data_IF_010549430835
#
_entry.id   IF_010549430835
#
_cell.length_a   1.000
_cell.length_b   1.000
_cell.length_c   1.000
_cell.angle_alpha   90.00
_cell.angle_beta   90.00
_cell.angle_gamma   90.00
#
_symmetry.space_group_name_H-M   'P 1'
#
loop_
_entity.id
_entity.type
_entity.pdbx_description
1 polymer ?
#
# COMPACT_ATOMS: atom_id res chain seq x y z
N UNK A 1 -1.33 4.63 34.31
CA UNK A 1 -0.88 5.53 32.48
C UNK A 1 -1.64 5.59 31.50
N UNK A 2 -1.89 3.80 30.83
CA UNK A 2 -2.30 3.54 29.49
C UNK A 2 -3.78 3.30 30.07
N UNK A 3 -4.66 3.65 31.02
CA UNK A 3 -5.87 4.15 30.98
C UNK A 3 -6.42 5.30 30.83
N UNK A 4 -5.56 6.60 31.06
CA UNK A 4 -5.57 8.17 31.23
C UNK A 4 -5.01 8.65 29.15
N UNK A 5 -4.01 7.64 28.75
CA UNK A 5 -3.62 8.35 27.49
C UNK A 5 -4.78 7.64 26.59
N UNK A 6 -5.75 6.11 26.97
CA UNK A 6 -6.90 5.53 26.01
C UNK A 6 -7.90 6.74 26.34
N UNK A 7 -8.44 6.92 27.60
CA UNK A 7 -9.22 8.09 27.62
C UNK A 7 -8.87 9.68 26.73
N UNK A 8 -7.71 9.65 26.63
CA UNK A 8 -7.14 11.02 25.97
C UNK A 8 -7.61 10.69 24.36
N UNK A 9 -7.17 9.77 23.95
CA UNK A 9 -7.13 9.22 22.57
C UNK A 9 -8.34 8.51 22.02
N UNK A 10 -9.60 8.36 22.98
CA UNK A 10 -11.31 8.51 22.45
C UNK A 10 -11.28 9.86 22.23
N UNK A 11 -10.93 10.99 23.06
CA UNK A 11 -11.63 12.24 22.62
C UNK A 11 -11.03 12.88 21.45
N UNK A 12 -9.80 12.24 20.86
CA UNK A 12 -9.15 12.92 19.63
C UNK A 12 -9.92 12.22 18.51
N UNK A 13 -10.60 11.28 18.68
CA UNK A 13 -11.26 10.25 18.20
C UNK A 13 -12.47 11.03 17.60
N UNK A 14 -13.15 12.10 18.51
CA UNK A 14 -14.16 12.08 18.47
C UNK A 14 -14.66 12.83 16.92
N UNK A 15 -13.58 14.00 16.69
CA UNK A 15 -14.05 14.75 15.13
C UNK A 15 -13.81 14.35 13.96
N UNK A 16 -12.46 12.92 14.40
CA UNK A 16 -12.41 12.19 13.58
C UNK A 16 -13.32 10.72 13.04
N UNK A 17 -14.55 10.77 13.88
CA UNK A 17 -15.29 10.23 13.74
C UNK A 17 -15.91 9.82 12.07
N UNK A 18 -16.87 11.27 11.85
CA UNK A 18 -17.11 11.06 10.93
C UNK A 18 -16.39 11.14 9.18
N UNK A 19 -15.08 10.50 9.48
CA UNK A 19 -13.79 10.52 8.98
C UNK A 19 -13.87 8.98 8.56
N UNK A 20 -13.15 8.49 9.66
CA UNK A 20 -13.03 7.17 9.85
C UNK A 20 -14.25 6.22 9.34
N UNK A 21 -15.43 6.20 9.93
CA UNK A 21 -15.71 5.22 10.36
C UNK A 21 -16.36 5.36 8.56
N UNK A 22 -16.85 6.25 7.51
CA UNK A 22 -17.23 5.54 6.27
C UNK A 22 -15.87 5.04 5.37
N UNK A 23 -14.93 5.53 5.76
CA UNK A 23 -13.77 5.02 5.16
C UNK A 23 -13.41 3.83 5.48
N UNK A 24 -13.30 2.96 6.70
CA UNK A 24 -13.44 1.72 7.39
C UNK A 24 -14.14 0.79 6.51
N UNK A 25 -15.52 1.16 6.39
CA UNK A 25 -16.72 0.46 5.64
C UNK A 25 -16.08 0.53 4.04
N UNK A 26 -15.81 1.57 3.40
CA UNK A 26 -14.77 1.52 2.29
C UNK A 26 -13.77 0.43 2.11
N UNK A 27 -12.91 0.54 3.05
CA UNK A 27 -11.41 -0.45 3.39
C UNK A 27 -11.54 -2.15 3.52
N UNK A 28 -13.06 -2.23 4.36
CA UNK A 28 -13.82 -3.33 4.33
C UNK A 28 -14.66 -4.24 3.32
N UNK A 29 -14.85 -3.34 2.68
CA UNK A 29 -15.91 -3.90 1.77
C UNK A 29 -14.79 -3.96 -0.17
N UNK A 30 -13.72 -3.67 0.34
CA UNK A 30 -12.53 -3.34 -0.61
C UNK A 30 -11.85 -4.95 -0.35
N UNK A 31 -11.33 -4.77 0.44
CA UNK A 31 -10.81 -5.94 1.08
C UNK A 31 -11.46 -7.56 0.96
N UNK A 32 -13.01 -7.62 1.32
CA UNK A 32 -13.69 -8.52 1.54
C UNK A 32 -13.50 -8.96 -0.09
N UNK A 33 -13.41 -8.44 -1.64
CA UNK A 33 -13.77 -8.66 -2.29
C UNK A 33 -12.40 -9.19 -3.27
N UNK A 34 -11.49 -8.96 -2.85
CA UNK A 34 -10.16 -9.21 -3.04
C UNK A 34 -9.89 -10.97 -3.26
N UNK A 35 -10.18 -11.99 -2.02
CA UNK A 35 -10.55 -12.96 -2.13
C UNK A 35 -11.36 -13.65 -3.05
N UNK A 36 -12.61 -13.02 -3.47
CA UNK A 36 -13.54 -13.98 -4.43
C UNK A 36 -13.35 -13.75 -6.17
N UNK A 37 -12.65 -12.26 -6.00
CA UNK A 37 -12.14 -11.85 -7.15
C UNK A 37 -11.29 -12.54 -8.19
N UNK A 38 -10.67 -13.83 -7.70
CA UNK A 38 -9.60 -14.65 -8.27
C UNK A 38 -10.47 -15.68 -8.98
N UNK A 39 -11.61 -16.14 -8.13
CA UNK A 39 -12.50 -17.52 -8.14
C UNK A 39 -13.57 -16.59 -9.78
N UNK A 40 -13.47 -15.35 -9.33
CA UNK A 40 -14.65 -14.98 -10.40
C UNK A 40 -13.96 -14.67 -11.88
N UNK A 41 -12.90 -14.01 -11.59
CA UNK A 41 -12.25 -14.05 -12.75
C UNK A 41 -11.59 -15.18 -13.88
N UNK A 42 -11.07 -15.81 -12.83
CA UNK A 42 -11.16 -17.04 -13.33
C UNK A 42 -12.00 -18.03 -14.26
N UNK A 43 -13.53 -18.45 -13.54
CA UNK A 43 -14.21 -19.33 -14.19
C UNK A 43 -15.11 -18.12 -15.08
N UNK A 44 -15.02 -16.82 -15.12
CA UNK A 44 -15.67 -15.58 -16.18
C UNK A 44 -14.49 -16.11 -17.58
N UNK A 45 -13.61 -16.02 -17.23
CA UNK A 45 -12.36 -16.10 -18.67
C UNK A 45 -11.83 -17.44 -18.84
N UNK A 46 -11.95 -18.43 -18.22
CA UNK A 46 -11.00 -19.84 -18.32
C UNK A 46 -12.19 -20.75 -17.82
N UNK A 47 -13.14 -20.81 -18.43
CA UNK A 47 -14.10 -21.57 -17.63
C UNK A 47 -13.01 -23.52 -17.58
N UNK A 48 -13.64 -23.96 -16.47
CA UNK A 48 -13.16 -25.18 -16.66
C UNK A 48 -11.93 -25.42 -16.22
N UNK A 49 -10.57 -24.47 -16.61
CA UNK A 49 -9.27 -24.40 -16.33
C UNK A 49 -8.90 -24.16 -15.10
N UNK A 50 -8.13 -25.05 -14.32
CA UNK A 50 -7.44 -24.83 -13.34
C UNK A 50 -5.90 -23.76 -13.30
N UNK A 51 -5.38 -23.13 -14.33
CA UNK A 51 -4.90 -22.09 -14.94
C UNK A 51 -5.24 -21.05 -15.91
N UNK A 52 -5.53 -19.91 -15.64
CA UNK A 52 -5.62 -18.94 -16.38
C UNK A 52 -4.72 -17.90 -16.80
N UNK A 53 -3.94 -17.78 -17.68
CA UNK A 53 -3.02 -17.24 -18.27
C UNK A 53 -3.72 -15.78 -18.29
N UNK A 54 -4.47 -15.51 -19.47
CA UNK A 54 -5.31 -14.26 -19.74
C UNK A 54 -5.78 -13.76 -18.67
N UNK A 55 -6.21 -14.46 -17.04
CA UNK A 55 -6.42 -13.31 -16.30
C UNK A 55 -5.15 -12.93 -15.73
N UNK A 56 -4.25 -13.47 -15.44
CA UNK A 56 -2.69 -13.17 -15.15
C UNK A 56 -2.06 -11.93 -15.60
N UNK A 57 -2.01 -12.23 -17.00
CA UNK A 57 -1.81 -10.93 -17.80
C UNK A 57 -2.13 -9.95 -17.53
N UNK A 58 -3.80 -9.55 -17.69
CA UNK A 58 -4.79 -8.40 -17.02
C UNK A 58 -4.37 -7.90 -16.22
N UNK A 59 -4.31 -8.86 -15.28
CA UNK A 59 -4.40 -8.03 -13.36
C UNK A 59 -2.56 -7.48 -13.55
N UNK A 60 -1.97 -8.17 -14.23
CA UNK A 60 -0.48 -7.40 -14.31
C UNK A 60 -0.67 -6.06 -14.69
N UNK A 61 -1.21 -6.38 -16.17
CA UNK A 61 -1.20 -4.87 -17.05
C UNK A 61 -2.02 -4.24 -16.54
N UNK A 62 -2.94 -4.24 -15.89
CA UNK A 62 -3.83 -3.22 -14.46
C UNK A 62 -3.00 -2.44 -13.71
N UNK A 63 -1.96 -3.64 -13.21
CA UNK A 63 -1.70 -3.10 -11.72
C UNK A 63 -0.42 -1.70 -12.53
N UNK A 64 0.44 -2.32 -13.69
CA UNK A 64 1.01 -1.36 -14.26
C UNK A 64 0.85 -0.02 -15.06
N UNK A 65 -0.17 0.16 -15.39
CA UNK A 65 -1.35 0.95 -16.20
C UNK A 65 -1.74 1.78 -15.21
N UNK A 66 -2.16 1.06 -14.15
CA UNK A 66 -2.04 2.20 -12.90
C UNK A 66 -0.62 2.98 -11.86
N UNK A 67 -0.31 2.02 -11.89
CA UNK A 67 1.57 2.57 -11.35
C UNK A 67 2.14 3.54 -12.41
N UNK A 68 1.89 3.79 -13.71
CA UNK A 68 2.64 4.65 -14.84
C UNK A 68 1.37 6.10 -14.10
N UNK A 69 0.15 6.09 -14.22
CA UNK A 69 -0.92 7.07 -13.92
C UNK A 69 -0.92 7.64 -12.95
N UNK A 70 -0.95 6.58 -11.57
CA UNK A 70 -0.55 7.14 -9.64
C UNK A 70 0.23 8.25 -9.81
N UNK A 71 1.29 8.37 -10.77
CA UNK A 71 2.07 8.75 -10.69
C UNK A 71 2.38 10.67 -10.61
N UNK A 72 1.02 10.19 -11.70
CA UNK A 72 1.01 12.12 -12.09
C UNK A 72 -0.24 12.44 -11.34
N UNK A 73 -1.39 11.46 -11.02
CA UNK A 73 -3.09 11.62 -10.60
C UNK A 73 -2.72 12.29 -9.61
N UNK A 74 -2.20 11.41 -8.53
CA UNK A 74 -2.05 11.44 -7.17
C UNK A 74 -1.34 12.79 -6.74
N UNK A 75 -0.37 13.63 -6.77
CA UNK A 75 -0.23 14.64 -6.58
C UNK A 75 -1.58 15.83 -6.98
N UNK A 76 -1.70 15.72 -8.43
CA UNK A 76 -2.78 16.62 -8.75
C UNK A 76 -4.53 16.49 -8.03
N UNK A 77 -4.33 15.60 -7.63
CA UNK A 77 -5.75 15.38 -6.17
C UNK A 77 -5.45 15.95 -5.62
N UNK A 78 -4.48 15.71 -4.88
CA UNK A 78 -4.36 16.55 -3.91
C UNK A 78 -3.73 17.94 -3.90
N UNK A 79 -3.61 18.55 -4.30
CA UNK A 79 -3.94 20.24 -4.93
C UNK A 79 -5.27 20.27 -5.69
N UNK A 80 -6.02 19.43 -6.26
CA UNK A 80 -7.22 19.87 -6.35
C UNK A 80 -8.27 19.72 -5.22
N UNK A 81 -7.84 18.93 -4.29
CA UNK A 81 -8.23 18.45 -2.80
C UNK A 81 -8.06 19.97 -2.06
N UNK A 82 -7.56 20.32 -2.17
CA UNK A 82 -6.39 21.88 -1.18
C UNK A 82 -7.35 22.84 -2.45
N UNK A 83 -7.90 22.88 -3.54
CA UNK A 83 -8.34 24.19 -3.75
C UNK A 83 -10.08 23.90 -3.91
N UNK A 84 -10.14 22.74 -3.95
CA UNK A 84 -11.76 22.58 -4.47
C UNK A 84 -12.21 22.14 -3.34
N UNK A 85 -11.60 21.68 -2.21
CA UNK A 85 -12.29 21.31 -0.72
C UNK A 85 -11.92 19.90 -0.97
N UNK A 86 -11.72 19.06 0.26
CA UNK A 86 -11.32 17.59 0.61
C UNK A 86 -12.60 17.30 0.92
N UNK A 87 -13.43 17.15 0.98
CA UNK A 87 -14.82 16.87 1.42
C UNK A 87 -15.45 15.95 -0.29
N UNK A 88 -15.33 17.09 -1.34
CA UNK A 88 -15.60 16.91 -2.67
C UNK A 88 -14.73 15.79 -3.18
N UNK A 89 -13.80 15.90 -3.29
CA UNK A 89 -12.50 14.92 -3.62
C UNK A 89 -12.50 13.68 -3.10
N UNK A 90 -13.18 13.71 -1.59
CA UNK A 90 -12.84 12.72 -0.98
C UNK A 90 -14.20 11.68 -1.13
N UNK A 91 -15.01 12.51 -1.29
CA UNK A 91 -16.84 11.38 -2.01
C UNK A 91 -15.92 11.50 -3.56
N UNK A 92 -15.39 12.04 -4.45
CA UNK A 92 -15.56 11.36 -5.67
C UNK A 92 -14.69 10.51 -5.96
N UNK A 93 -13.10 10.31 -5.13
CA UNK A 93 -12.31 9.25 -5.08
C UNK A 93 -13.01 8.04 -4.85
N UNK A 94 -13.73 7.98 -3.38
CA UNK A 94 -14.18 6.75 -2.57
C UNK A 94 -15.34 6.38 -3.85
N UNK A 95 -16.28 7.06 -4.57
CA UNK A 95 -17.44 6.72 -5.38
C UNK A 95 -16.91 5.58 -6.39
N UNK A 96 -15.99 6.01 -6.64
CA UNK A 96 -15.38 5.36 -7.99
C UNK A 96 -15.28 3.58 -7.96
N UNK A 97 -15.44 3.44 -6.59
CA UNK A 97 -15.04 2.36 -6.31
C UNK A 97 -16.32 1.29 -6.97
N UNK A 98 -17.13 1.88 -6.66
CA UNK A 98 -18.73 1.30 -7.15
C UNK A 98 -18.84 0.53 -7.85
N UNK A 99 -18.31 1.33 -9.24
CA UNK A 99 -18.69 0.93 -10.19
C UNK A 99 -17.82 -0.35 -10.71
N UNK A 100 -16.91 -0.57 -10.70
CA UNK A 100 -16.26 -2.13 -10.92
C UNK A 100 -17.27 -3.14 -10.33
N UNK A 101 -17.41 -2.86 -8.96
CA UNK A 101 -18.27 -3.98 -8.39
C UNK A 101 -19.56 -4.13 -8.86
N UNK A 102 -20.36 -2.99 -9.28
CA UNK A 102 -21.73 -3.07 -9.41
C UNK A 102 -21.56 -4.37 -10.69
N UNK A 103 -20.54 -3.61 -11.69
CA UNK A 103 -20.57 -4.47 -12.65
C UNK A 103 -20.55 -6.15 -12.40
N UNK A 104 -19.42 -6.67 -11.88
CA UNK A 104 -19.43 -7.94 -11.16
C UNK A 104 -20.42 -8.58 -10.33
N UNK A 105 -21.41 -7.84 -9.78
CA UNK A 105 -22.92 -8.15 -9.10
C UNK A 105 -23.92 -8.29 -10.03
N UNK A 106 -23.80 -7.56 -10.91
CA UNK A 106 -24.96 -8.04 -12.12
C UNK A 106 -24.67 -9.00 -13.20
N UNK A 107 -23.76 -9.16 -13.76
CA UNK A 107 -22.98 -10.23 -14.10
C UNK A 107 -21.63 -10.64 -14.51
N UNK A 108 -21.92 -12.12 -14.15
CA UNK A 108 -20.05 -12.43 -14.31
C UNK A 108 -19.57 -13.06 -15.42
N UNK A 109 -20.04 -12.81 -16.96
CA UNK A 109 -19.79 -12.73 -18.46
C UNK A 109 -18.47 -12.49 -18.22
N UNK A 110 -17.83 -13.40 -19.11
CA UNK A 110 -16.73 -12.70 -20.06
C UNK A 110 -16.16 -11.16 -19.95
N UNK A 111 -17.36 -11.15 -20.79
CA UNK A 111 -17.45 -9.69 -21.33
C UNK A 111 -17.82 -8.38 -20.05
N UNK A 112 -18.60 -8.59 -19.02
CA UNK A 112 -18.50 -8.34 -17.78
C UNK A 112 -17.37 -7.60 -16.92
N UNK A 113 -16.33 -9.03 -16.93
CA UNK A 113 -15.03 -9.41 -16.61
C UNK A 113 -14.20 -8.28 -17.09
N UNK A 114 -14.28 -7.94 -18.48
CA UNK A 114 -13.40 -6.70 -19.36
C UNK A 114 -13.91 -5.44 -18.58
N UNK A 115 -15.23 -5.40 -18.93
CA UNK A 115 -15.59 -3.92 -17.95
C UNK A 115 -15.21 -3.85 -16.66
N UNK A 116 -14.96 -4.63 -15.76
CA UNK A 116 -14.74 -4.21 -14.66
C UNK A 116 -13.12 -4.12 -14.60
N UNK A 117 -12.65 -4.77 -15.16
CA UNK A 117 -10.76 -4.23 -15.43
C UNK A 117 -10.91 -3.45 -16.01
N UNK A 118 -11.49 -2.87 -16.92
CA UNK A 118 -11.39 -0.82 -17.56
C UNK A 118 -11.72 -0.44 -16.35
N UNK A 119 -12.90 -0.13 -15.66
CA UNK A 119 -13.28 0.38 -14.68
C UNK A 119 -13.04 0.50 -13.64
N UNK A 120 -11.64 -0.62 -13.04
CA UNK A 120 -11.50 -0.56 -11.93
C UNK A 120 -9.83 0.23 -11.94
N UNK A 121 -9.33 -0.01 -13.03
CA UNK A 121 -8.18 0.54 -13.98
C UNK A 121 -8.55 2.26 -13.22
N UNK A 122 -9.57 2.73 -13.85
CA UNK A 122 -9.74 3.95 -13.98
C UNK A 122 -10.10 4.29 -12.38
N UNK A 123 -10.95 3.62 -11.51
CA UNK A 123 -10.96 3.74 -10.29
C UNK A 123 -10.08 3.68 -9.77
N UNK A 124 -8.90 2.80 -10.02
CA UNK A 124 -7.52 3.03 -9.47
C UNK A 124 -6.79 4.01 -9.29
N UNK A 125 -6.65 4.48 -11.32
CA UNK A 125 -6.22 5.97 -11.32
C UNK A 125 -6.24 6.79 -10.44
N UNK A 126 -7.47 7.32 -9.76
CA UNK A 126 -8.80 8.42 -9.25
C UNK A 126 -8.12 8.17 -7.29
N UNK A 127 -8.04 6.67 -7.42
CA UNK A 127 -8.62 6.07 -5.70
C UNK A 127 -7.62 5.96 -5.03
N UNK A 128 -6.89 5.21 -5.64
CA UNK A 128 -5.75 4.00 -5.08
C UNK A 128 -4.82 5.20 -4.43
N UNK A 129 -4.19 5.20 -2.89
CA UNK A 129 -3.60 6.12 -2.87
C UNK A 129 -3.71 7.50 -2.21
N UNK A 130 -4.83 8.01 -3.54
CA UNK A 130 -4.99 9.26 -2.81
C UNK A 130 -6.40 9.36 -1.86
N UNK A 131 -7.19 8.80 -1.64
CA UNK A 131 -8.08 8.22 -0.53
C UNK A 131 -7.24 8.74 0.79
N UNK A 132 -6.46 8.07 1.09
CA UNK A 132 -5.57 8.03 1.94
C UNK A 132 -4.78 9.46 1.79
N UNK A 133 -4.11 9.36 0.91
CA UNK A 133 -3.66 11.21 0.95
C UNK A 133 -4.24 12.42 1.30
N UNK A 134 -5.78 12.39 0.87
CA UNK A 134 -6.92 13.54 1.32
C UNK A 134 -7.48 13.36 2.48
N UNK A 135 -7.45 12.08 3.38
CA UNK A 135 -8.24 11.84 4.02
C UNK A 135 -6.93 12.19 5.34
N UNK A 136 -5.38 11.96 5.23
CA UNK A 136 -4.55 12.60 6.02
C UNK A 136 -4.22 14.04 6.33
N UNK A 137 -4.45 14.67 4.83
CA UNK A 137 -4.92 16.02 4.66
C UNK A 137 -6.09 16.55 5.97
N UNK A 138 -7.19 16.34 5.24
CA UNK A 138 -8.53 16.54 5.90
C UNK A 138 -8.12 16.59 7.73
N UNK A 139 -7.75 15.28 7.96
CA UNK A 139 -7.19 15.09 9.81
C UNK A 139 -6.24 16.48 9.92
N UNK A 140 -5.35 16.62 9.21
CA UNK A 140 -4.00 17.84 9.09
C UNK A 140 -4.76 19.15 9.32
N UNK A 141 -6.31 19.78 9.08
CA UNK A 141 -6.94 20.66 9.18
C UNK A 141 -7.73 20.53 10.21
N UNK A 142 -8.14 19.72 10.92
CA UNK A 142 -9.08 19.68 12.05
C UNK A 142 -8.19 19.76 13.16
N UNK A 143 -6.90 18.02 13.69
CA UNK A 143 -5.82 17.89 14.63
C UNK A 143 -5.07 18.70 14.80
N UNK A 144 -4.68 19.69 15.83
CA UNK A 144 -3.41 20.40 16.42
C UNK A 144 -2.15 19.53 16.33
N UNK A 145 -1.53 20.30 15.61
CA UNK A 145 -0.18 19.73 15.85
C UNK A 145 0.51 18.71 16.44
N UNK A 146 0.25 18.91 18.06
CA UNK A 146 0.68 17.75 19.01
C UNK A 146 0.33 16.67 18.89
N UNK A 147 -1.13 16.83 18.53
CA UNK A 147 -1.53 15.62 18.54
C UNK A 147 -1.81 14.81 17.34
N UNK A 148 -1.50 15.54 16.13
CA UNK A 148 -1.56 14.45 14.49
C UNK A 148 -0.66 13.46 14.13
N UNK A 149 0.21 13.13 15.20
CA UNK A 149 0.95 12.09 15.02
C UNK A 149 -0.35 10.79 15.53
N UNK A 150 -0.79 11.18 16.50
CA UNK A 150 -1.57 9.89 17.30
C UNK A 150 -2.55 9.77 16.51
N UNK A 151 -3.32 10.80 15.69
CA UNK A 151 -4.61 11.17 14.83
C UNK A 151 -3.90 9.78 13.05
N UNK A 152 -2.75 10.28 12.84
CA UNK A 152 -2.39 9.75 11.70
C UNK A 152 -2.02 7.91 12.33
N UNK A 153 -1.91 7.64 13.55
CA UNK A 153 -1.53 6.26 14.11
C UNK A 153 -3.08 5.42 14.14
N UNK A 154 -4.13 6.35 14.30
CA UNK A 154 -5.90 5.89 14.34
C UNK A 154 -5.82 5.94 12.94
N UNK A 155 -5.88 6.59 12.54
CA UNK A 155 -5.94 6.05 10.39
C UNK A 155 -5.27 4.98 10.20
N UNK A 156 -4.18 4.77 10.16
CA UNK A 156 -3.30 3.72 9.95
C UNK A 156 -4.04 2.45 10.60
N UNK A 157 -4.20 2.54 11.67
CA UNK A 157 -4.58 1.25 12.53
C UNK A 157 -5.89 1.14 12.41
N UNK A 158 -7.04 1.94 11.64
CA UNK A 158 -8.21 1.35 11.35
C UNK A 158 -8.28 0.56 9.90
N UNK A 159 -7.30 1.29 9.08
CA UNK A 159 -7.00 0.90 7.61
C UNK A 159 -6.78 -0.65 7.86
N UNK A 160 -5.39 -0.89 8.68
CA UNK A 160 -5.25 -2.41 9.13
C UNK A 160 -6.51 -3.32 9.55
N UNK A 161 -6.88 -2.80 10.63
CA UNK A 161 -8.36 -3.37 11.02
C UNK A 161 -9.12 -3.67 9.98
N UNK A 162 -9.95 -2.61 9.26
CA UNK A 162 -10.62 -2.73 8.17
C UNK A 162 -10.14 -3.99 7.45
N UNK A 163 -8.94 -4.26 6.71
CA UNK A 163 -8.74 -4.88 5.84
C UNK A 163 -8.42 -6.15 6.26
N UNK A 164 -7.97 -6.64 7.59
CA UNK A 164 -8.22 -7.78 8.20
C UNK A 164 -10.00 -8.36 8.46
N UNK A 165 -10.76 -7.19 8.98
CA UNK A 165 -12.18 -7.63 9.38
C UNK A 165 -12.64 -7.83 7.87
N UNK A 166 -12.36 -7.29 6.81
CA UNK A 166 -12.86 -7.73 5.47
C UNK A 166 -12.53 -9.02 4.49
N UNK A 167 -11.44 -9.50 5.02
CA UNK A 167 -10.98 -11.12 4.75
C UNK A 167 -11.34 -11.91 5.25
N UNK A 168 -11.67 -11.78 7.00
CA UNK A 168 -12.53 -12.23 7.48
C UNK A 168 -13.81 -12.62 7.22
N UNK A 169 -14.58 -11.38 7.14
CA UNK A 169 -15.99 -11.34 6.39
C UNK A 169 -16.10 -12.10 5.17
N UNK A 170 -15.18 -11.73 4.18
CA UNK A 170 -15.12 -12.65 3.05
C UNK A 170 -15.16 -14.11 3.45
N UNK A 171 -13.98 -14.69 4.03
CA UNK A 171 -14.32 -16.40 4.46
C UNK A 171 -15.74 -16.43 5.43
N UNK A 172 -16.43 -15.77 5.90
CA UNK A 172 -17.64 -16.44 6.72
C UNK A 172 -18.96 -15.96 5.41
N UNK A 173 -18.84 -15.41 4.22
CA UNK A 173 -19.97 -14.75 3.54
C UNK A 173 -20.11 -16.02 2.63
N UNK A 174 -21.34 -16.35 1.94
CA UNK A 174 -21.56 -17.06 0.64
C UNK A 174 -21.17 -16.17 -0.37
N UNK A 175 -20.44 -16.82 -1.33
CA UNK A 175 -19.78 -15.92 -2.65
C UNK A 175 -20.47 -15.49 -3.40
N UNK A 176 -21.75 -15.51 -3.09
CA UNK A 176 -23.38 -15.18 -4.12
C UNK A 176 -23.47 -13.78 -3.36
N UNK A 177 -23.50 -13.34 -2.08
CA UNK A 177 -23.64 -12.01 -1.38
C UNK A 177 -22.38 -11.40 -1.41
N UNK A 178 -21.05 -11.62 -1.46
CA UNK A 178 -19.69 -10.82 -1.10
C UNK A 178 -19.84 -9.65 -1.98
N UNK A 179 -20.36 -9.55 -3.45
CA UNK A 179 -20.29 -8.35 -4.53
C UNK A 179 -21.46 -7.07 -4.32
N UNK A 180 -22.38 -7.97 -3.42
CA UNK A 180 -23.86 -7.40 -3.18
C UNK A 180 -23.82 -6.67 -1.66
N UNK A 181 -22.54 -7.20 -0.80
CA UNK A 181 -22.31 -6.45 0.44
C UNK A 181 -21.40 -5.57 0.25
N UNK A 182 -20.91 -5.89 -0.52
CA UNK A 182 -19.72 -4.93 -0.91
C UNK A 182 -19.88 -3.63 -1.57
N UNK A 183 -21.10 -3.45 -2.33
CA UNK A 183 -21.33 -2.28 -3.04
C UNK A 183 -22.45 -1.93 -1.82
N UNK A 184 -23.34 -3.01 -1.07
CA UNK A 184 -23.78 -1.85 0.27
C UNK A 184 -22.86 -1.05 1.25
N UNK A 185 -21.69 -1.30 1.56
CA UNK A 185 -20.96 -0.79 1.75
C UNK A 185 -20.06 0.62 1.53
N UNK A 186 -20.24 -0.05 -0.19
CA UNK A 186 -18.79 1.24 -0.73
C UNK A 186 -20.42 2.73 -1.10
N UNK A 187 -21.58 2.19 -1.18
CA UNK A 187 -22.80 3.34 -0.93
C UNK A 187 -22.81 3.90 -0.02
N UNK A 188 -22.61 3.45 1.00
CA UNK A 188 -22.43 3.77 2.42
C UNK A 188 -21.66 4.95 3.05
N UNK A 189 -20.50 4.80 2.14
CA UNK A 189 -19.05 5.62 2.74
C UNK A 189 -19.71 7.07 2.10
N UNK A 190 -19.61 7.17 0.72
CA UNK A 190 -20.03 8.33 0.24
C UNK A 190 -21.38 9.22 0.47
N UNK A 191 -22.28 8.39 1.04
CA UNK A 191 -24.08 9.04 1.73
C UNK A 191 -23.28 9.37 2.99
N UNK A 192 -23.01 8.41 3.59
CA UNK A 192 -22.17 9.01 4.87
C UNK A 192 -21.76 10.15 4.90
N UNK A 193 -20.84 10.59 4.34
CA UNK A 193 -19.63 11.42 4.07
C UNK A 193 -20.50 12.45 3.57
N UNK A 194 -21.19 12.60 3.23
CA UNK A 194 -21.86 13.53 1.98
C UNK A 194 -22.91 14.37 3.13
N UNK A 195 -23.43 13.51 3.90
CA UNK A 195 -24.36 14.18 4.87
C UNK A 195 -23.77 14.54 6.06
N UNK A 196 -22.84 13.86 6.85
CA UNK A 196 -21.80 14.53 8.34
C UNK A 196 -20.36 14.90 7.93
N UNK A 197 -20.03 14.57 6.85
CA UNK A 197 -18.89 15.33 6.72
C UNK A 197 -18.43 16.53 6.50
N UNK A 198 -18.02 17.60 7.54
CA UNK A 198 -17.72 18.71 7.15
C UNK A 198 -16.74 18.99 5.96
N UNK A 199 -16.86 20.30 5.34
CA UNK A 199 -15.76 20.67 4.74
C UNK A 199 -14.79 21.70 5.69
N UNK A 200 -13.45 21.30 5.47
CA UNK A 200 -11.86 22.06 5.82
C UNK A 200 -11.73 23.19 5.17
N UNK A 201 -12.00 23.05 4.06
CA UNK A 201 -11.44 23.76 3.15
C UNK A 201 -12.29 25.30 3.06
N UNK A 202 -11.94 26.71 3.55
CA UNK A 202 -12.43 27.46 2.93
C UNK A 202 -12.59 28.08 1.56
N UNK A 203 -13.81 27.63 0.99
CA UNK A 203 -13.38 28.19 -0.52
C UNK A 203 -13.28 29.87 -0.76
N UNK A 204 -11.64 29.99 -1.08
CA UNK A 204 -11.60 31.23 -1.35
C UNK A 204 -11.94 31.32 -2.60
N UNK A 205 -13.20 32.41 -3.09
CA UNK A 205 -13.43 32.89 -4.93
C UNK A 205 -11.92 33.52 -5.34
N UNK A 206 -11.24 32.37 -6.09
CA UNK A 206 -10.18 33.26 -6.85
C UNK A 206 -11.09 33.25 -8.41
N UNK A 207 -10.81 34.76 -8.42
CA UNK A 207 -11.14 35.75 -9.49
C UNK A 207 -10.08 35.15 -10.56
N UNK A 208 -10.32 34.62 -12.01
CA UNK A 208 -9.87 34.18 -12.72
C UNK A 208 -8.31 34.26 -13.15
N UNK A 209 -8.07 32.47 -12.95
CA UNK A 209 -6.69 32.26 -13.65
C UNK A 209 -6.91 31.18 -14.38
N UNK A 210 -7.32 31.75 -15.65
CA UNK A 210 -7.24 31.00 -16.94
C UNK A 210 -6.02 29.80 -16.97
N UNK A 211 -5.64 28.92 -16.38
CA UNK A 211 -4.39 27.90 -16.83
C UNK A 211 -5.08 26.85 -16.59
N UNK A 212 -5.45 26.63 -18.35
CA UNK A 212 -5.70 25.70 -18.60
C UNK A 212 -5.40 24.16 -17.77
N UNK A 213 -6.61 22.75 -18.02
CA UNK A 213 -6.10 22.01 -17.11
C UNK A 213 -4.61 21.27 -17.43
N UNK A 214 -4.40 21.13 -18.85
CA UNK A 214 -3.17 20.86 -19.46
C UNK A 214 -2.14 21.34 -18.77
N UNK A 215 -1.97 23.04 -18.78
CA UNK A 215 -0.91 23.69 -18.30
C UNK A 215 -0.85 23.50 -16.78
N UNK A 216 -1.81 22.87 -15.83
CA UNK A 216 -1.52 22.98 -14.78
C UNK A 216 -0.91 21.50 -14.25
N UNK A 217 -1.32 20.14 -15.15
CA UNK A 217 -0.60 19.20 -15.32
C UNK A 217 0.93 19.33 -15.57
N UNK A 218 0.96 20.00 -16.66
CA UNK A 218 2.59 20.26 -17.53
C UNK A 218 3.49 20.83 -15.58
N UNK A 219 3.04 21.92 -15.51
CA UNK A 219 3.10 22.68 -13.90
C UNK A 219 3.44 21.71 -12.92
N UNK A 220 3.01 20.88 -12.31
CA UNK A 220 2.91 19.69 -11.80
C UNK A 220 3.35 18.51 -11.63
N UNK A 221 3.90 18.41 -13.17
CA UNK A 221 4.96 16.85 -13.61
C UNK A 221 6.24 17.98 -13.05
N UNK A 222 6.50 19.16 -14.21
CA UNK A 222 7.65 19.76 -13.80
C UNK A 222 8.17 20.12 -12.53
N UNK A 223 7.23 20.80 -11.78
CA UNK A 223 7.97 21.01 -10.07
C UNK A 223 8.11 19.20 -9.70
N UNK A 224 7.19 18.55 -9.28
CA UNK A 224 7.78 16.96 -9.28
C UNK A 224 8.92 16.70 -9.59
N UNK A 225 9.21 16.75 -11.07
CA UNK A 225 10.70 16.37 -11.66
C UNK A 225 11.83 17.10 -10.86
N UNK A 226 11.78 18.07 -10.59
CA UNK A 226 12.68 19.34 -9.81
C UNK A 226 12.77 18.84 -8.32
N UNK A 227 11.45 18.90 -7.78
CA UNK A 227 11.68 18.21 -6.73
C UNK A 227 12.66 17.02 -6.23
N UNK A 228 11.89 15.74 -7.24
CA UNK A 228 12.78 14.86 -7.12
C UNK A 228 14.36 14.37 -7.37
N UNK A 229 14.68 15.48 -8.69
CA UNK A 229 16.29 15.66 -8.93
C UNK A 229 17.01 15.95 -7.39
N UNK A 230 16.06 16.98 -6.75
CA UNK A 230 17.25 17.86 -5.74
C UNK A 230 16.95 16.38 -4.35
N UNK A 231 15.93 15.58 -4.39
CA UNK A 231 16.24 14.63 -3.45
C UNK A 231 17.10 13.99 -3.71
N UNK A 232 17.16 13.06 -4.98
CA UNK A 232 17.97 12.34 -5.37
C UNK A 232 19.61 12.59 -5.03
N UNK A 233 19.58 14.00 -5.14
CA UNK A 233 21.20 14.91 -4.71
C UNK A 233 21.56 14.25 -3.32
N UNK A 234 20.58 14.64 -2.46
CA UNK A 234 20.52 14.66 -1.34
C UNK A 234 20.58 12.89 -0.83
N UNK A 235 19.91 11.89 -1.48
CA UNK A 235 20.13 10.92 -1.25
C UNK A 235 21.24 10.14 -1.30
N UNK A 236 21.83 10.48 -2.80
CA UNK A 236 22.98 9.63 -3.44
C UNK A 236 24.29 10.39 -2.94
N UNK A 237 24.69 11.51 -1.71
CA UNK A 237 25.42 12.49 -1.24
C UNK A 237 25.52 11.24 -0.02
N UNK A 238 24.46 10.61 0.45
CA UNK A 238 24.54 9.78 2.00
C UNK A 238 24.70 8.33 1.43
N UNK A 239 25.96 7.37 1.89
CA UNK A 239 26.01 6.14 1.89
C UNK A 239 24.92 5.30 2.29
N UNK A 240 24.50 5.54 3.32
CA UNK A 240 23.11 5.01 4.05
C UNK A 240 21.88 5.35 3.53
N UNK A 241 21.44 5.89 3.11
CA UNK A 241 20.37 6.98 2.12
C UNK A 241 19.79 6.12 1.12
N UNK A 242 21.60 6.00 0.40
CA UNK A 242 21.78 5.79 -0.91
C UNK A 242 21.51 3.50 -0.54
N UNK A 243 22.23 3.41 0.19
CA UNK A 243 22.19 1.75 0.67
C UNK A 243 20.20 1.15 0.87
N UNK A 244 19.93 2.61 1.50
CA UNK A 244 18.31 2.36 1.97
C UNK A 244 17.27 2.54 0.64
N UNK A 245 17.79 2.63 0.28
CA UNK A 245 16.97 2.88 -1.62
C UNK A 245 17.40 2.21 -2.01
N UNK A 246 18.68 1.22 -2.49
CA UNK A 246 18.51 0.17 -3.21
C UNK A 246 17.52 -0.94 -2.67
N UNK A 247 17.83 -1.33 -0.80
CA UNK A 247 17.15 -2.23 0.03
C UNK A 247 15.62 -1.94 -0.47
N UNK A 248 15.10 -0.83 -0.65
CA UNK A 248 13.61 -0.70 -1.14
C UNK A 248 13.12 -1.12 -2.33
N UNK A 249 13.69 -0.71 -3.24
CA UNK A 249 13.58 -0.89 -4.41
C UNK A 249 13.56 -2.18 -5.17
N UNK A 250 14.70 -3.04 -4.43
CA UNK A 250 14.95 -4.62 -4.75
C UNK A 250 13.61 -5.31 -3.55
N UNK A 251 13.63 -4.72 -2.71
CA UNK A 251 12.22 -5.27 -2.00
C UNK A 251 10.87 -5.30 -2.37
N UNK A 252 10.74 -4.09 -2.96
CA UNK A 252 9.26 -3.45 -3.38
C UNK A 252 8.83 -4.78 -4.66
N UNK A 253 10.18 -4.54 -5.43
CA UNK A 253 9.98 -5.35 -6.69
C UNK A 253 9.81 -6.69 -6.32
N UNK A 254 10.19 -6.87 -5.47
CA UNK A 254 10.20 -8.70 -4.84
C UNK A 254 8.59 -8.61 -4.32
N UNK A 255 8.33 -8.21 -3.60
CA UNK A 255 7.27 -8.09 -2.48
C UNK A 255 5.79 -7.81 -3.63
N UNK A 256 5.93 -6.90 -4.33
CA UNK A 256 4.97 -6.29 -5.20
C UNK A 256 4.53 -8.05 -6.53
N UNK A 257 5.43 -8.34 -7.05
CA UNK A 257 5.40 -9.05 -7.68
C UNK A 257 5.08 -10.55 -7.52
N UNK A 258 5.61 -10.78 -5.95
CA UNK A 258 4.33 -12.03 -5.25
C UNK A 258 3.45 -11.84 -5.01
N UNK A 259 2.98 -10.24 -4.32
CA UNK A 259 1.71 -9.87 -4.17
C UNK A 259 0.69 -9.82 -5.52
N UNK A 260 1.26 -9.48 -6.64
CA UNK A 260 0.08 -9.57 -7.96
C UNK A 260 -0.05 -10.58 -8.68
N UNK A 261 0.79 -12.36 -8.22
CA UNK A 261 0.75 -13.43 -9.07
C UNK A 261 0.17 -14.30 -7.75
N UNK A 262 0.27 -14.26 -6.76
CA UNK A 262 0.11 -15.73 -5.32
C UNK A 262 -1.05 -15.85 -5.41
N UNK A 263 -2.60 -15.35 -5.80
CA UNK A 263 -3.44 -15.75 -5.39
C UNK A 263 -3.45 -17.21 -6.58
N UNK A 264 -3.73 -16.23 -8.10
CA UNK A 264 -3.81 -16.81 -9.10
C UNK A 264 -2.43 -18.09 -9.11
N UNK A 265 -1.21 -18.32 -8.91
CA UNK A 265 -0.60 -19.29 -8.52
C UNK A 265 -1.17 -20.42 -7.67
N UNK A 266 -1.42 -19.67 -6.23
CA UNK A 266 -2.17 -20.90 -5.31
C UNK A 266 -3.69 -21.54 -5.70
N UNK A 267 -4.33 -20.82 -6.55
CA UNK A 267 -5.36 -21.22 -7.65
C UNK A 267 -4.83 -22.87 -8.51
N UNK A 268 -3.85 -22.09 -9.55
CA UNK A 268 -2.92 -23.13 -10.05
C UNK A 268 -2.46 -23.97 -9.83
N UNK A 269 -1.56 -24.33 -8.51
CA UNK A 269 -1.40 -25.27 -7.97
C UNK A 269 -2.05 -26.37 -7.20
N UNK A 270 -2.44 -25.53 -6.35
CA UNK A 270 -3.39 -26.22 -5.04
C UNK A 270 -4.95 -26.21 -5.47
N UNK A 271 -5.63 -25.55 -6.33
CA UNK A 271 -6.65 -25.96 -6.51
C UNK A 271 -7.58 -24.56 -5.42
N UNK A 272 -6.84 -23.57 -4.64
CA UNK A 272 -7.36 -22.72 -3.30
C UNK A 272 -8.30 -21.91 -4.57
N UNK A 273 -9.31 -22.05 -3.31
CA UNK A 273 -10.34 -21.06 -3.44
C UNK A 273 -11.04 -20.15 -2.51
N UNK A 274 -11.74 -18.92 -2.61
CA UNK A 274 -12.13 -17.79 -1.75
C UNK A 274 -11.79 -18.36 0.02
N UNK A 275 -12.16 -18.95 0.03
CA UNK A 275 -11.63 -19.41 1.91
C UNK A 275 -10.48 -19.40 1.80
N UNK A 276 -9.99 -19.89 1.24
CA UNK A 276 -8.41 -20.59 1.51
C UNK A 276 -7.64 -19.12 1.15
N UNK A 277 -7.92 -18.43 0.53
CA UNK A 277 -7.53 -16.81 -0.13
C UNK A 277 -7.64 -16.16 1.54
N UNK A 278 -8.88 -16.27 1.77
CA UNK A 278 -9.27 -15.36 2.85
C UNK A 278 -8.48 -15.86 4.06
N UNK A 279 -8.28 -16.55 4.78
CA UNK A 279 -7.64 -17.24 5.86
C UNK A 279 -5.97 -17.01 5.71
N UNK A 280 -5.45 -17.04 4.49
CA UNK A 280 -4.12 -16.68 4.45
C UNK A 280 -4.11 -15.03 4.57
N UNK A 281 -4.68 -14.42 4.15
CA UNK A 281 -4.76 -12.67 4.23
C UNK A 281 -4.84 -12.33 5.68
N UNK A 282 -6.12 -13.22 6.45
CA UNK A 282 -5.87 -12.79 7.62
C UNK A 282 -5.05 -12.91 7.79
N UNK A 283 -4.74 -14.10 7.98
CA UNK A 283 -3.12 -14.82 8.94
C UNK A 283 -1.99 -14.09 9.04
N UNK A 284 -1.78 -13.60 7.56
CA UNK A 284 -0.86 -12.18 7.52
C UNK A 284 -1.50 -10.98 8.13
N UNK A 285 -2.70 -10.67 8.16
CA UNK A 285 -3.16 -9.25 8.84
C UNK A 285 -3.05 -8.70 10.36
N UNK A 286 -3.99 -10.84 10.49
CA UNK A 286 -3.50 -10.14 12.18
C UNK A 286 -1.93 -10.45 12.92
N UNK A 287 -1.00 -11.70 11.85
CA UNK A 287 0.58 -11.37 12.27
C UNK A 287 1.08 -9.93 12.26
N UNK A 288 0.84 -8.89 11.26
CA UNK A 288 1.21 -7.74 11.16
C UNK A 288 0.73 -6.80 12.01
N UNK A 289 -0.46 -6.85 12.80
CA UNK A 289 -0.98 -5.96 13.70
C UNK A 289 -0.44 -6.28 14.81
N UNK A 290 -0.49 -7.81 15.34
CA UNK A 290 0.15 -8.29 16.51
C UNK A 290 2.16 -7.70 16.71
N UNK A 291 2.47 -8.01 15.41
CA UNK A 291 3.87 -7.80 15.36
C UNK A 291 3.94 -6.38 15.56
N UNK A 292 3.25 -5.07 15.08
CA UNK A 292 3.41 -4.07 15.25
C UNK A 292 3.16 -3.29 16.79
N UNK A 293 2.10 -4.37 17.28
CA UNK A 293 1.72 -3.53 18.54
C UNK A 293 2.92 -4.11 19.56
N UNK A 294 2.79 -5.62 19.54
CA UNK A 294 3.48 -6.08 20.57
C UNK A 294 5.56 -6.59 20.26
N UNK A 295 5.68 -6.71 18.97
CA UNK A 295 6.38 -7.33 19.15
C UNK A 295 7.57 -6.48 18.63
N UNK A 296 7.09 -5.05 17.44
CA UNK A 296 8.48 -4.09 17.20
C UNK A 296 8.56 -3.54 18.58
N UNK A 297 7.66 -3.14 19.50
CA UNK A 297 8.13 -2.31 20.67
C UNK A 297 9.10 -2.91 21.34
N UNK A 298 8.76 -4.70 21.58
CA UNK A 298 9.61 -5.43 22.62
C UNK A 298 11.01 -5.38 22.01
N UNK A 299 11.14 -5.81 20.35
CA UNK A 299 12.28 -6.36 20.10
C UNK A 299 13.58 -5.13 19.67
N UNK A 300 12.87 -3.49 19.43
CA UNK A 300 13.45 -2.39 18.83
C UNK A 300 14.59 -2.05 20.03
N UNK A 301 14.03 -1.80 21.85
CA UNK A 301 15.03 -1.60 22.49
C UNK A 301 15.74 -2.95 22.77
N UNK A 302 16.25 -4.19 22.17
CA UNK A 302 17.05 -5.12 22.62
C UNK A 302 18.49 -5.19 20.81
N UNK A 303 17.74 -4.93 19.85
CA UNK A 303 18.22 -5.89 19.01
C UNK A 303 19.14 -4.38 17.84
N UNK A 304 18.14 -3.05 17.88
CA UNK A 304 18.25 -1.85 17.06
C UNK A 304 17.62 -2.35 16.15
N UNK A 305 17.23 -0.97 14.91
CA UNK A 305 16.81 -0.92 13.95
C UNK A 305 16.94 -2.25 12.52
N UNK A 306 18.51 -2.19 12.15
CA UNK A 306 19.20 -2.64 11.06
C UNK A 306 19.15 -4.29 11.57
N UNK A 307 19.09 -4.76 12.74
CA UNK A 307 18.82 -6.19 12.83
C UNK A 307 17.58 -6.05 12.95
N UNK A 308 16.64 -5.83 13.07
CA UNK A 308 15.42 -6.04 12.83
C UNK A 308 14.97 -6.03 11.08
N UNK A 309 15.45 -4.71 10.46
CA UNK A 309 15.15 -5.02 8.86
C UNK A 309 15.76 -6.20 8.60
N UNK A 310 17.01 -6.80 8.96
CA UNK A 310 17.69 -8.11 8.12
C UNK A 310 16.90 -8.96 8.77
N UNK A 311 16.43 -9.14 9.60
CA UNK A 311 15.49 -10.33 10.24
C UNK A 311 14.07 -10.00 9.39
N UNK A 312 13.41 -9.20 9.20
CA UNK A 312 12.36 -8.83 8.43
C UNK A 312 12.45 -9.37 7.37
N UNK A 313 13.70 -9.01 6.55
CA UNK A 313 14.17 -9.18 4.93
C UNK A 313 14.13 -10.98 4.62
N UNK A 314 14.86 -11.70 6.27
CA UNK A 314 14.97 -12.79 6.21
C UNK A 314 13.80 -13.60 5.78
N UNK A 315 12.68 -13.19 6.51
CA UNK A 315 11.41 -13.50 6.66
C UNK A 315 10.68 -13.18 5.75
N UNK A 316 11.52 -12.15 4.54
CA UNK A 316 10.52 -12.21 3.45
C UNK A 316 11.26 -12.96 2.52
N UNK A 317 12.39 -13.37 2.67
CA UNK A 317 13.16 -14.05 1.69
C UNK A 317 12.27 -15.39 1.82
N UNK A 318 12.23 -16.08 2.88
CA UNK A 318 11.55 -17.14 3.52
C UNK A 318 10.49 -17.30 3.00
N UNK A 319 9.10 -16.19 3.19
CA UNK A 319 8.08 -16.01 2.29
C UNK A 319 7.72 -16.56 0.97
N UNK A 320 8.76 -15.72 0.43
CA UNK A 320 8.86 -15.82 -0.82
C UNK A 320 9.57 -17.59 -1.47
N UNK A 321 10.24 -18.22 -0.53
CA UNK A 321 10.84 -19.43 -1.20
C UNK A 321 9.89 -20.36 -0.79
N UNK A 322 9.25 -20.56 0.60
CA UNK A 322 8.16 -21.47 0.55
C UNK A 322 6.88 -21.35 -0.13
N UNK A 323 6.50 -20.06 -0.59
CA UNK A 323 6.11 -20.18 -1.65
C UNK A 323 5.75 -20.55 -3.07
N UNK A 324 7.32 -19.99 -3.74
CA UNK A 324 7.80 -21.00 -4.70
C UNK A 324 8.25 -22.16 -5.05
N UNK A 325 8.14 -23.00 -3.59
CA UNK A 325 8.80 -24.31 -3.83
C UNK A 325 7.90 -24.79 -2.71
N UNK A 326 6.75 -24.46 -2.96
CA UNK A 326 5.57 -25.08 -2.04
C UNK A 326 4.96 -26.47 -3.04
N UNK A 327 5.14 -27.78 -1.98
CA UNK A 327 5.07 -29.24 -2.50
C UNK A 327 3.91 -29.59 -1.87
N UNK A 328 3.02 -28.64 -0.75
CA UNK A 328 1.83 -29.43 -0.37
C UNK A 328 1.14 -28.41 0.13
N UNK A 329 -0.44 -27.91 0.40
CA UNK A 329 -1.34 -27.02 0.41
C UNK A 329 -1.30 -26.51 1.72
N UNK A 330 -0.43 -27.16 3.00
CA UNK A 330 -0.12 -26.73 4.27
C UNK A 330 0.76 -25.89 4.21
N UNK A 331 1.95 -25.81 3.18
CA UNK A 331 2.98 -24.83 2.82
C UNK A 331 2.77 -23.23 2.62
N UNK A 332 1.89 -23.17 2.08
CA UNK A 332 1.46 -22.00 1.68
C UNK A 332 1.17 -20.94 3.22
N UNK A 333 0.53 -21.92 4.39
CA UNK A 333 -0.19 -21.07 5.44
C UNK A 333 0.94 -21.10 6.53
N UNK A 334 2.05 -21.69 6.28
CA UNK A 334 3.54 -21.84 7.11
C UNK A 334 4.14 -20.57 6.47
N UNK A 335 4.27 -20.95 5.30
CA UNK A 335 4.83 -19.21 4.56
C UNK A 335 3.90 -17.95 5.26
N UNK A 336 2.76 -18.38 4.88
CA UNK A 336 1.55 -16.68 5.50
C UNK A 336 1.91 -16.66 6.95
N UNK A 337 2.48 -17.21 8.08
CA UNK A 337 3.12 -17.31 9.29
C UNK A 337 4.44 -16.16 9.32
N UNK A 338 5.19 -16.43 8.39
CA UNK A 338 6.38 -15.48 7.98
C UNK A 338 5.68 -13.80 8.02
N UNK A 339 4.38 -13.99 7.57
CA UNK A 339 3.37 -12.52 7.51
C UNK A 339 3.86 -11.87 8.71
N UNK A 340 3.92 -12.07 9.73
CA UNK A 340 3.82 -11.45 10.94
C UNK A 340 5.21 -10.68 11.43
N UNK A 341 6.18 -11.55 10.36
CA UNK A 341 7.88 -10.91 10.85
C UNK A 341 8.02 -10.06 9.44
N UNK A 342 7.99 -10.29 8.56
CA UNK A 342 8.25 -9.41 7.38
C UNK A 342 7.47 -7.91 7.41
N UNK A 343 6.30 -8.06 7.90
CA UNK A 343 5.52 -6.53 8.03
C UNK A 343 6.86 -5.25 8.57
N UNK A 344 7.61 -6.02 9.44
CA UNK A 344 8.40 -4.88 10.35
C UNK A 344 9.20 -3.80 9.40
N UNK A 345 9.54 -4.63 8.13
CA UNK A 345 10.60 -4.22 6.82
C UNK A 345 9.90 -2.77 7.16
N UNK A 346 8.74 -2.09 6.93
CA UNK A 346 8.37 -1.06 6.74
C UNK A 346 8.59 -0.29 7.73
N UNK A 347 8.44 -0.11 8.78
CA UNK A 347 8.74 0.28 9.75
C UNK A 347 10.19 0.12 10.45
N UNK A 348 10.99 -0.82 10.28
CA UNK A 348 12.64 -0.72 10.08
C UNK A 348 13.16 0.13 9.35
N UNK A 349 12.91 0.67 7.99
CA UNK A 349 12.89 1.13 7.04
C UNK A 349 12.84 2.60 7.08
N UNK A 350 11.78 3.34 7.94
CA UNK A 350 11.34 4.58 8.30
C UNK A 350 12.46 5.14 8.92
N UNK A 351 12.73 3.98 10.06
CA UNK A 351 13.55 4.39 11.13
C UNK A 351 15.11 4.87 10.90
N UNK A 352 15.30 3.75 9.73
CA UNK A 352 16.87 3.63 9.41
C UNK A 352 17.20 5.51 8.58
N UNK A 353 15.57 5.90 7.65
CA UNK A 353 15.71 6.78 6.91
C UNK A 353 15.75 7.68 7.49
N UNK A 354 15.27 7.67 9.04
CA UNK A 354 15.08 9.00 9.52
C UNK A 354 16.29 9.27 10.81
N UNK A 355 17.03 8.61 10.65
CA UNK A 355 18.49 8.10 11.22
C UNK A 355 19.64 9.34 10.44
N UNK A 356 19.40 8.98 9.40
CA UNK A 356 20.47 9.11 8.28
C UNK A 356 19.79 10.68 7.69
N UNK A 357 19.04 10.76 7.78
CA UNK A 357 18.30 12.31 6.95
C UNK A 357 17.91 13.20 8.31
N UNK A 358 18.49 14.40 7.44
CA UNK A 358 18.47 15.64 8.47
C UNK A 358 16.74 16.20 8.65
N UNK A 359 16.07 16.73 9.43
CA UNK A 359 14.58 17.35 9.78
C UNK A 359 14.47 18.04 8.64
N UNK A 360 15.14 18.79 8.54
CA UNK A 360 14.50 19.63 7.01
C UNK A 360 15.03 19.15 5.79
N UNK A 361 15.57 17.76 5.27
CA UNK A 361 15.55 17.40 4.40
C UNK A 361 14.33 15.88 4.55
N UNK A 362 13.97 15.35 5.38
CA UNK A 362 13.43 14.14 5.65
C UNK A 362 12.12 14.02 4.64
N UNK A 363 11.28 15.13 4.16
CA UNK A 363 10.17 15.03 3.79
C UNK A 363 10.64 14.60 2.07
N UNK A 364 11.74 15.76 1.45
CA UNK A 364 12.44 15.31 0.76
C UNK A 364 13.03 13.76 0.30
N UNK A 365 13.32 13.23 1.07
CA UNK A 365 14.46 12.06 1.24
C UNK A 365 13.05 10.80 1.32
N UNK A 366 12.10 11.29 1.75
CA UNK A 366 11.20 10.08 2.07
C UNK A 366 9.85 10.74 0.86
N UNK A 367 10.09 11.57 -0.12
CA UNK A 367 9.93 11.55 -1.36
C UNK A 367 10.18 10.86 -2.63
N UNK A 368 11.74 11.08 -2.15
CA UNK A 368 12.38 9.95 -3.14
C UNK A 368 12.14 8.40 -2.91
N UNK A 369 12.29 7.83 -2.60
CA UNK A 369 12.46 6.71 -1.30
C UNK A 369 10.74 6.58 -1.80
N UNK A 370 9.52 7.01 -1.59
CA UNK A 370 8.35 6.50 -2.48
C UNK A 370 8.40 7.12 -4.02
N UNK A 371 8.85 7.60 -4.43
CA UNK A 371 9.11 7.36 -5.73
C UNK A 371 9.94 6.31 -6.06
N UNK A 372 11.32 5.58 -6.01
CA UNK A 372 11.71 4.39 -6.31
C UNK A 372 11.01 3.06 -5.93
N UNK A 373 10.08 2.94 -5.35
CA UNK A 373 9.17 1.99 -4.40
C UNK A 373 8.36 1.96 -5.66
N UNK A 374 7.76 3.11 -6.29
CA UNK A 374 6.82 3.02 -7.15
C UNK A 374 7.30 2.59 -8.46
N UNK A 375 8.39 3.08 -8.90
CA UNK A 375 9.11 2.41 -10.08
C UNK A 375 9.15 0.64 -9.95
N UNK A 376 9.98 0.32 -8.69
CA UNK A 376 9.66 -1.13 -8.68
C UNK A 376 8.33 -1.90 -8.46
N UNK A 377 7.31 -1.03 -8.11
CA UNK A 377 5.66 -1.47 -8.18
C UNK A 377 5.32 -1.67 -9.49
N UNK A 378 5.39 -0.68 -10.20
CA UNK A 378 5.31 -0.30 -11.55
C UNK A 378 6.27 -1.71 -12.72
N UNK A 379 7.35 -1.85 -12.38
CA UNK A 379 8.32 -2.96 -12.85
C UNK A 379 8.37 -4.20 -12.77
N UNK A 380 7.71 -4.41 -11.65
CA UNK A 380 7.24 -5.82 -10.81
C UNK A 380 6.46 -6.89 -11.64
N UNK A 381 5.14 -5.98 -11.39
CA UNK A 381 4.22 -6.94 -12.24
C UNK A 381 4.51 -6.99 -14.05
N UNK A 382 4.80 -5.98 -14.12
CA UNK A 382 5.33 -6.33 -15.67
C UNK A 382 6.07 -7.69 -16.24
N UNK A 383 7.41 -7.98 -15.03
CA UNK A 383 8.21 -9.46 -15.00
C UNK A 383 7.37 -10.29 -14.69
N UNK A 384 6.83 -10.24 -13.30
CA UNK A 384 6.46 -11.42 -12.76
C UNK A 384 5.17 -12.58 -13.47
N UNK A 385 4.21 -11.58 -14.14
CA UNK A 385 2.94 -11.88 -14.34
C UNK A 385 3.07 -12.86 -15.69
N UNK A 386 4.05 -12.25 -17.02
CA UNK A 386 4.47 -12.91 -17.90
C UNK A 386 5.36 -13.60 -17.67
N UNK A 387 5.87 -13.98 -16.82
CA UNK A 387 6.54 -15.26 -15.95
C UNK A 387 6.05 -16.24 -15.52
N UNK A 388 5.00 -15.77 -15.00
CA UNK A 388 4.10 -16.73 -13.99
C UNK A 388 3.16 -17.48 -15.29
N UNK A 389 2.60 -16.24 -15.98
CA UNK A 389 1.69 -17.25 -17.25
C UNK A 389 2.33 -18.00 -17.88
N UNK A 390 3.89 -18.29 -18.13
CA UNK A 390 4.60 -18.95 -18.76
C UNK A 390 5.11 -20.22 -17.91
N UNK A 391 5.51 -19.97 -16.74
CA UNK A 391 5.48 -21.57 -15.59
C UNK A 391 4.47 -22.18 -15.37
N UNK A 392 3.23 -21.58 -15.88
CA UNK A 392 1.87 -22.42 -15.50
C UNK A 392 1.17 -22.99 -16.95
N UNK A 393 1.94 -22.26 -18.03
CA UNK A 393 1.90 -22.91 -19.37
C UNK A 393 2.43 -24.69 -19.66
N UNK A 394 1.90 -25.31 -20.34
CA UNK A 394 2.50 -26.30 -20.76
C UNK A 394 3.81 -26.19 -21.31
N UNK A 395 4.34 -24.83 -22.07
CA UNK A 395 5.34 -25.15 -22.50
C UNK A 395 6.50 -24.21 -21.83
N UNK A 396 6.41 -24.16 -20.37
CA UNK A 396 7.29 -24.39 -19.54
C UNK A 396 9.15 -24.94 -19.46
N UNK A 397 9.82 -24.54 -19.41
CA UNK A 397 11.23 -25.01 -19.81
C UNK A 397 11.89 -26.26 -18.64
N UNK A 398 11.20 -25.71 -17.23
CA UNK A 398 10.93 -26.87 -17.11
C UNK A 398 9.85 -27.07 -15.95
N UNK A 399 9.81 -28.11 -14.73
CA UNK A 399 8.68 -27.82 -13.85
C UNK A 399 8.80 -27.16 -12.89
N UNK A 400 8.71 -25.89 -12.85
CA UNK A 400 8.66 -25.29 -11.47
C UNK A 400 7.32 -24.09 -11.71
N UNK A 401 6.54 -24.26 -11.19
CA UNK A 401 4.91 -23.42 -11.37
C UNK A 401 5.73 -22.32 -10.46
N UNK A 402 5.98 -22.38 -9.17
CA UNK A 402 5.81 -21.17 -8.65
C UNK A 402 7.61 -20.15 -8.67
N UNK A 403 8.06 -20.71 -10.15
CA UNK A 403 9.12 -19.94 -10.51
C UNK A 403 9.39 -18.61 -10.47
N UNK A 404 8.31 -17.72 -10.51
CA UNK A 404 8.30 -16.50 -10.75
C UNK A 404 8.57 -15.89 -9.38
N UNK A 405 8.17 -16.57 -8.38
CA UNK A 405 7.94 -16.03 -6.63
C UNK A 405 9.18 -16.32 -6.58
N UNK A 406 9.85 -17.40 -6.64
CA UNK A 406 11.36 -17.77 -6.51
C UNK A 406 12.36 -16.50 -7.08
N UNK A 407 11.36 -16.30 -8.11
CA UNK A 407 12.56 -14.86 -8.84
C UNK A 407 12.49 -13.69 -8.34
N UNK A 408 11.30 -13.12 -7.76
CA UNK A 408 11.29 -12.43 -6.79
C UNK A 408 11.54 -12.24 -5.18
N UNK A 409 11.68 -13.83 -4.92
CA UNK A 409 12.42 -13.84 -3.60
C UNK A 409 14.14 -13.65 -4.20
N UNK A 410 14.72 -13.96 -4.90
CA UNK A 410 15.96 -13.53 -5.58
C UNK A 410 16.17 -12.01 -5.34
N UNK A 411 14.79 -11.29 -6.05
CA UNK A 411 15.08 -10.07 -5.93
C UNK A 411 15.32 -9.24 -4.34
N UNK A 412 14.30 -9.87 -3.56
CA UNK A 412 14.61 -9.41 -1.62
C UNK A 412 15.68 -10.22 -1.07
N UNK A 413 16.83 -11.22 -1.50
CA UNK A 413 18.09 -11.63 -0.91
C UNK A 413 18.82 -10.86 -1.67
N UNK A 414 19.10 -9.73 -2.51
CA UNK A 414 19.98 -8.28 -3.13
C UNK A 414 19.56 -7.75 -2.36
N UNK A 415 18.14 -7.45 -1.66
CA UNK A 415 17.84 -6.31 -1.07
C UNK A 415 18.32 -6.73 0.64
N UNK A 416 18.61 -7.97 1.03
CA UNK A 416 19.38 -8.31 2.03
C UNK A 416 20.68 -7.84 1.77
N UNK A 417 21.18 -8.11 1.02
CA UNK A 417 22.56 -7.95 1.11
C UNK A 417 23.09 -6.66 1.37
N UNK A 418 22.22 -5.66 0.45
CA UNK A 418 22.73 -4.85 0.27
C UNK A 418 22.36 -3.76 1.94
N UNK A 419 21.01 -4.45 2.67
CA UNK A 419 21.37 -4.11 4.31
C UNK A 419 21.84 -4.37 5.06
N UNK A 420 22.65 -5.72 4.48
CA UNK A 420 23.69 -6.04 5.68
C UNK A 420 25.20 -5.69 5.24
N UNK A 421 25.42 -4.43 3.81
CA UNK A 421 26.19 -3.71 3.55
C UNK A 421 26.11 -1.84 4.20
N UNK A 422 24.95 -1.89 5.32
CA UNK A 422 24.32 -0.62 5.47
C UNK A 422 25.40 -0.76 6.58
N UNK A 423 26.42 0.82 6.89
CA UNK A 423 26.96 0.44 8.04
C UNK A 423 26.08 0.95 8.78
N UNK A 424 26.46 0.35 10.53
CA UNK A 424 25.91 1.12 11.79
C UNK A 424 26.37 2.37 11.70
N UNK A 425 25.51 3.53 11.74
CA UNK A 425 26.12 5.13 11.46
C UNK A 425 26.72 5.07 13.30
N UNK A 426 28.25 4.82 13.27
CA UNK A 426 28.70 6.36 14.20
C UNK A 426 27.64 7.25 13.87
N UNK A 427 26.92 7.38 15.29
CA UNK A 427 27.17 8.81 15.17
C UNK A 427 27.42 10.02 14.54
N UNK A 428 26.57 10.50 13.55
CA UNK A 428 27.37 11.59 12.68
C UNK A 428 27.08 12.92 13.84
N UNK A 429 28.19 13.00 14.67
CA UNK A 429 28.60 14.00 15.45
C UNK A 429 28.82 15.41 15.15
N UNK A 430 28.35 15.91 15.13
CA UNK A 430 28.67 17.43 14.57
C UNK A 430 28.16 17.86 12.74
N UNK A 431 26.93 17.61 12.80
CA UNK A 431 26.81 19.13 11.24
C UNK A 431 27.24 20.55 12.20
N UNK A 432 27.80 21.16 11.61
CA UNK A 432 27.84 22.74 12.38
C UNK A 432 26.76 23.82 12.18
N UNK A 433 26.08 23.26 11.33
CA UNK A 433 24.51 23.82 10.46
C UNK A 433 23.37 23.57 11.77
N UNK A 434 23.75 22.62 13.02
CA UNK A 434 23.01 22.91 14.06
C UNK A 434 22.94 24.04 14.64
N UNK A 435 24.31 24.43 15.27
CA UNK A 435 25.00 25.23 16.02
C UNK A 435 24.60 26.47 15.71
N UNK A 436 24.19 27.23 14.32
CA UNK A 436 23.81 28.33 14.10
C UNK A 436 22.31 29.01 14.40
N UNK A 437 21.56 28.12 15.02
CA UNK A 437 20.60 28.50 16.09
C UNK A 437 20.31 28.30 17.16
N UNK A 438 21.47 28.30 17.80
CA UNK A 438 21.23 28.43 19.09
C UNK A 438 22.62 29.61 19.85
N UNK A 439 22.27 30.50 19.55
CA UNK A 439 22.13 31.63 20.56
C UNK A 439 21.65 33.03 20.60
N UNK A 440 20.23 32.78 21.33
CA UNK A 440 19.70 33.93 21.51
C UNK A 440 18.68 33.78 22.51
N UNK A 441 18.64 32.32 23.31
CA UNK A 441 17.61 32.53 24.76
C UNK A 441 18.48 32.04 26.07
N UNK A 442 19.95 32.36 25.98
CA UNK A 442 20.49 32.82 27.37
C UNK A 442 21.38 34.50 27.11
N UNK A 443 20.07 35.43 27.52
CA UNK A 443 20.27 36.67 28.54
C UNK A 443 18.95 37.19 28.35
N UNK A 444 18.30 37.06 29.45
CA UNK A 444 17.13 38.23 30.05
C UNK A 444 16.21 37.48 31.04
#
# INVERSE_FOLDING_TARGET
MVLKECVRGLKELRPLTHLLLPLCFHWIAEAMTVSVLVDVVTSALCPGQTTCTEAIYISGLQQTVVGIFKMVVLPLLGQLADEYGRKPLLLITVSTSIFPFAVLAWNQSRESVYVYYVLRTISFIISQGSIFCIAVAYVADIIEEGNRAAAFSWITGFFSASHVLGNLLARFLPEKYIFVVSIVLLIFGPLYMHFLLAETVERVPKMDRDSTFLTKITNVAHKRYESMRDAAAIVFKSPTLRGISFVLFFYELGMSGISSVLLFYLKAVFGFNKNQYSEILSMVGIGAIFSQILVLPLLNPLVGEGWILSLALLASIAYGLLYGLAWASWVPYLSASFGAIYILVKPATYAVISKGSSSMNQGKTQGFVAGVKSIASLLSPLAMSPLTSWFLSSAAPFDCKGFSIIVASVSMMIALCFACLLKPDEKLSHDPEDEIEAPLLRES
#
